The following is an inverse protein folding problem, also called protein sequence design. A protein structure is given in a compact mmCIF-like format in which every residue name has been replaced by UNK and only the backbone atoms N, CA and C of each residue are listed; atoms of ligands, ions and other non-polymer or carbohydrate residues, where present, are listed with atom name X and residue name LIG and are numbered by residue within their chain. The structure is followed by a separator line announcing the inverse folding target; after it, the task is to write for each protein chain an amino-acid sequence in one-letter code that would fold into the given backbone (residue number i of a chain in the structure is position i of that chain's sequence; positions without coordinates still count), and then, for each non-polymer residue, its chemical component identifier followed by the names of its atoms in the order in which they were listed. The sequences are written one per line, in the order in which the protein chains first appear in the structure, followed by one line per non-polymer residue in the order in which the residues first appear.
data_IF_039914792477
#
_entry.id   IF_039914792477
#
_cell.length_a   1.000
_cell.length_b   1.000
_cell.length_c   1.000
_cell.angle_alpha   90.00
_cell.angle_beta   90.00
_cell.angle_gamma   90.00
#
_symmetry.space_group_name_H-M   'P 1'
#
loop_
_entity.id
_entity.type
_entity.pdbx_description
1 polymer ?
#
# COMPACT_ATOMS: atom_id res chain seq x y z
N UNK A 1 56.90 -16.14 22.65
CA UNK A 1 55.91 -15.08 22.97
C UNK A 1 56.41 -14.15 22.22
N UNK A 2 55.98 -13.37 20.92
CA UNK A 2 56.07 -12.70 20.08
C UNK A 2 54.85 -12.84 19.11
N UNK A 3 53.67 -11.22 20.27
CA UNK A 3 52.46 -11.07 19.68
C UNK A 3 52.26 -10.13 18.28
N UNK A 4 52.02 -10.64 17.31
CA UNK A 4 51.98 -9.77 15.92
C UNK A 4 50.91 -9.47 16.27
N UNK A 5 50.90 -7.63 15.56
CA UNK A 5 49.67 -7.01 15.66
C UNK A 5 48.92 -7.18 14.37
N UNK A 6 47.44 -7.25 14.69
CA UNK A 6 46.64 -6.84 13.54
C UNK A 6 46.17 -6.98 12.02
N UNK A 7 44.75 -6.88 11.98
CA UNK A 7 44.55 -6.73 10.54
C UNK A 7 43.69 -8.21 10.82
N UNK A 8 42.21 -8.04 10.98
CA UNK A 8 41.19 -8.64 10.40
C UNK A 8 39.72 -8.31 10.94
N UNK A 9 39.42 -7.05 10.72
CA UNK A 9 38.37 -7.03 11.12
C UNK A 9 37.56 -7.01 9.28
N UNK A 10 36.56 -8.27 9.48
CA UNK A 10 35.86 -8.55 8.04
C UNK A 10 35.45 -9.74 7.98
N UNK A 11 34.00 -9.72 8.40
CA UNK A 11 33.02 -10.95 8.06
C UNK A 11 31.85 -10.92 8.69
N UNK A 12 31.27 -10.15 9.29
CA UNK A 12 29.94 -10.57 10.14
C UNK A 12 29.20 -8.95 10.16
N UNK A 13 28.19 -9.02 9.24
CA UNK A 13 27.03 -7.93 9.28
C UNK A 13 26.52 -7.05 8.15
N UNK A 14 26.17 -7.82 6.88
CA UNK A 14 26.03 -7.20 5.60
C UNK A 14 24.62 -7.64 4.91
N UNK A 15 23.94 -8.45 5.39
CA UNK A 15 23.15 -8.89 4.77
C UNK A 15 21.61 -8.50 5.99
N UNK A 16 22.07 -8.13 6.80
CA UNK A 16 20.45 -7.49 8.19
C UNK A 16 20.39 -5.99 7.72
N UNK A 17 20.82 -5.18 6.77
CA UNK A 17 20.07 -3.78 6.37
C UNK A 17 18.94 -3.45 5.26
N UNK A 18 18.25 -4.33 4.71
CA UNK A 18 17.22 -4.45 3.58
C UNK A 18 16.06 -4.93 3.98
N UNK A 19 16.31 -5.37 5.46
CA UNK A 19 14.78 -5.78 6.03
C UNK A 19 14.34 -4.69 6.60
N UNK A 20 14.97 -4.39 7.63
CA UNK A 20 14.59 -2.91 8.70
C UNK A 20 14.00 -1.97 8.53
N UNK A 21 13.99 -1.48 7.11
CA UNK A 21 13.31 -0.39 6.65
C UNK A 21 12.02 -0.81 6.12
N UNK A 22 11.53 -1.73 5.90
CA UNK A 22 10.45 -2.20 5.12
C UNK A 22 9.56 -2.86 6.49
N UNK A 23 9.84 -2.91 7.49
CA UNK A 23 8.98 -3.30 8.35
C UNK A 23 8.66 -1.92 9.60
N UNK A 24 9.06 -1.20 9.61
CA UNK A 24 8.64 0.04 10.11
C UNK A 24 7.42 0.63 9.42
N UNK A 25 7.18 0.50 8.17
CA UNK A 25 6.15 1.00 8.03
C UNK A 25 4.82 -0.06 8.05
N UNK A 26 5.01 -1.38 8.27
CA UNK A 26 4.06 -2.38 8.20
C UNK A 26 3.09 -1.89 9.93
N UNK A 27 3.28 -1.20 10.50
CA UNK A 27 2.86 -0.80 11.80
C UNK A 27 1.42 0.22 11.90
N UNK A 28 1.22 0.98 10.11
CA UNK A 28 0.37 1.56 9.91
C UNK A 28 -0.79 0.91 9.79
N UNK A 29 -1.96 0.51 9.88
CA UNK A 29 -3.10 0.02 8.78
C UNK A 29 -3.11 0.69 7.74
N UNK A 30 -3.53 -0.03 6.54
CA UNK A 30 -3.83 -0.28 5.26
C UNK A 30 -5.02 1.32 5.20
N UNK A 31 -4.30 2.25 4.23
CA UNK A 31 -4.96 3.58 4.61
C UNK A 31 -6.28 3.75 3.39
N UNK A 32 -7.21 4.05 4.04
CA UNK A 32 -8.53 4.17 3.67
C UNK A 32 -8.56 4.85 1.83
N UNK A 33 -7.75 6.05 2.07
CA UNK A 33 -7.76 6.98 1.10
C UNK A 33 -7.24 6.29 -0.17
N UNK A 34 -6.35 4.98 -0.28
CA UNK A 34 -6.32 4.41 -1.51
C UNK A 34 -7.46 4.10 -1.90
N UNK A 35 -8.40 3.32 -1.06
CA UNK A 35 -10.20 3.02 -1.73
C UNK A 35 -10.84 4.51 -2.64
N UNK A 36 -10.38 5.07 -1.59
CA UNK A 36 -11.36 6.78 -2.47
C UNK A 36 -10.61 6.82 -3.51
N UNK A 37 -9.59 7.24 -3.21
CA UNK A 37 -8.60 7.42 -4.57
C UNK A 37 -8.85 6.72 -6.27
N UNK A 38 -8.97 5.22 -5.98
CA UNK A 38 -9.26 4.75 -7.17
C UNK A 38 -11.19 4.45 -7.03
N UNK A 39 -11.41 4.50 -6.35
CA UNK A 39 -13.19 4.76 -6.47
C UNK A 39 -13.32 6.59 -7.21
N UNK A 40 -13.07 7.73 -7.20
CA UNK A 40 -13.16 8.95 -7.86
C UNK A 40 -12.81 8.75 -9.26
N UNK A 41 -10.82 8.01 -9.14
CA UNK A 41 -10.46 7.92 -10.30
C UNK A 41 -11.42 7.03 -11.59
N UNK A 42 -12.27 6.02 -10.74
CA UNK A 42 -12.95 5.16 -11.78
C UNK A 42 -14.39 5.83 -12.29
N UNK A 43 -15.01 6.92 -11.35
CA UNK A 43 -16.38 7.77 -11.87
C UNK A 43 -15.65 8.82 -12.73
N UNK A 44 -14.63 9.66 -12.42
CA UNK A 44 -13.82 10.37 -13.46
C UNK A 44 -13.36 9.43 -14.55
N UNK A 45 -13.32 8.26 -15.32
CA UNK A 45 -12.68 7.44 -16.28
C UNK A 45 -14.31 7.63 -16.91
N UNK A 46 -15.61 6.60 -16.17
CA UNK A 46 -16.85 6.73 -16.09
C UNK A 46 -17.25 7.66 -17.02
N UNK A 47 -17.00 9.01 -16.32
CA UNK A 47 -17.73 9.74 -17.20
C UNK A 47 -17.48 10.77 -18.12
N UNK A 48 -15.89 10.36 -18.26
CA UNK A 48 -15.48 10.59 -19.68
C UNK A 48 -16.18 9.62 -20.62
N UNK A 49 -15.80 8.45 -20.45
CA UNK A 49 -16.33 7.27 -21.31
C UNK A 49 -17.85 7.77 -21.52
N UNK A 50 -18.85 8.01 -20.67
CA UNK A 50 -19.94 8.72 -21.02
C UNK A 50 -20.41 9.48 -22.20
N UNK A 51 -19.71 10.36 -21.68
CA UNK A 51 -19.23 11.88 -22.78
C UNK A 51 -19.51 11.23 -24.06
N UNK A 52 -18.45 10.55 -24.41
CA UNK A 52 -18.12 10.09 -25.67
C UNK A 52 -18.70 8.50 -26.00
N UNK A 53 -19.78 8.48 -25.72
CA UNK A 53 -20.51 7.19 -26.08
C UNK A 53 -19.80 6.12 -26.06
N UNK A 54 -18.35 5.96 -25.29
CA UNK A 54 -17.75 5.01 -25.43
C UNK A 54 -18.29 3.46 -24.36
N UNK A 55 -18.97 2.81 -24.47
CA UNK A 55 -19.62 1.84 -23.28
C UNK A 55 -18.16 0.90 -22.73
N UNK A 56 -17.20 0.39 -23.69
CA UNK A 56 -16.15 0.18 -23.37
C UNK A 56 -15.12 0.50 -22.08
N UNK A 57 -15.37 2.23 -22.15
CA UNK A 57 -14.45 2.69 -21.46
C UNK A 57 -15.22 2.99 -20.28
N UNK A 58 -16.42 3.49 -20.03
CA UNK A 58 -17.91 3.42 -19.32
C UNK A 58 -17.34 2.53 -18.32
N UNK A 59 -18.00 1.37 -18.91
CA UNK A 59 -17.21 -0.75 -17.91
C UNK A 59 -16.26 -0.61 -17.31
N UNK A 60 -15.10 -0.05 -18.18
CA UNK A 60 -13.99 -0.06 -17.21
C UNK A 60 -13.88 1.00 -16.15
N UNK A 61 -14.61 2.26 -16.38
CA UNK A 61 -14.43 3.20 -15.23
C UNK A 61 -15.25 2.35 -14.04
N UNK A 62 -16.25 2.24 -14.28
CA UNK A 62 -17.27 1.20 -13.21
C UNK A 62 -16.68 0.01 -12.45
N UNK A 63 -16.40 -0.70 -13.18
CA UNK A 63 -15.54 -1.97 -12.48
C UNK A 63 -14.23 -0.95 -11.29
N UNK A 64 -13.26 -0.09 -12.15
CA UNK A 64 -12.67 0.73 -11.06
C UNK A 64 -13.04 1.65 -10.43
N UNK A 65 -14.02 1.98 -10.48
CA UNK A 65 -15.03 2.74 -9.02
C UNK A 65 -15.70 1.99 -8.26
N UNK A 66 -16.14 0.57 -8.77
CA UNK A 66 -16.53 -0.36 -7.45
C UNK A 66 -15.69 -1.02 -7.30
N UNK A 67 -14.71 -1.16 -7.29
CA UNK A 67 -13.34 -1.83 -6.73
C UNK A 67 -12.82 -1.30 -5.85
N UNK A 68 -12.20 0.51 -5.96
CA UNK A 68 -11.88 1.25 -5.13
C UNK A 68 -12.83 1.92 -4.42
N UNK A 69 -14.62 1.70 -4.60
CA UNK A 69 -15.21 1.70 -3.12
C UNK A 69 -15.07 0.51 -2.44
N UNK A 70 -14.69 -0.63 -2.86
CA UNK A 70 -14.98 -1.96 -1.86
C UNK A 70 -13.57 -2.20 -1.08
N UNK A 71 -12.22 -1.50 -2.13
CA UNK A 71 -11.26 -1.75 -1.04
C UNK A 71 -10.95 -0.15 0.04
N UNK A 72 -11.61 0.94 -0.41
CA UNK A 72 -11.76 1.81 1.14
C UNK A 72 -13.08 1.27 2.07
N UNK A 73 -13.97 0.44 2.12
CA UNK A 73 -14.95 -0.04 2.83
C UNK A 73 -13.86 -1.11 3.81
N UNK A 74 -13.34 -1.99 3.22
CA UNK A 74 -12.54 -2.98 3.17
C UNK A 74 -11.02 -2.20 4.64
N UNK A 75 -10.62 -1.20 4.03
CA UNK A 75 -9.73 -0.50 5.13
C UNK A 75 -9.60 0.64 6.07
N UNK A 76 -11.53 1.11 5.68
CA UNK A 76 -11.99 1.54 6.89
C UNK A 76 -12.28 0.27 7.75
N UNK A 77 -12.95 -0.74 7.30
CA UNK A 77 -13.38 -1.61 8.51
C UNK A 77 -11.75 -2.16 8.69
N UNK A 78 -10.77 -2.31 8.62
CA UNK A 78 -9.65 -3.22 9.03
C UNK A 78 -9.14 -1.87 10.12
N UNK A 79 -9.32 -0.59 9.72
CA UNK A 79 -8.74 0.33 10.38
C UNK A 79 -9.70 0.46 11.83
N UNK A 80 -11.03 0.92 11.65
CA UNK A 80 -11.93 0.48 12.82
C UNK A 80 -11.76 -0.68 13.66
N UNK A 81 -11.53 -1.70 13.27
CA UNK A 81 -11.31 -2.76 14.04
C UNK A 81 -9.88 -2.54 15.34
N UNK A 82 -8.83 -2.23 14.37
CA UNK A 82 -7.63 -2.08 14.95
C UNK A 82 -7.80 -1.08 15.80
N UNK A 83 -8.31 0.26 15.80
CA UNK A 83 -8.92 1.05 16.71
C UNK A 83 -9.34 0.29 17.79
N UNK A 84 -10.35 -0.44 18.05
CA UNK A 84 -11.38 -1.15 18.78
C UNK A 84 -10.34 -2.26 19.66
N UNK A 85 -10.01 -2.71 19.22
CA UNK A 85 -8.30 -3.51 19.85
C UNK A 85 -7.86 -2.90 20.58
N UNK A 86 -7.59 -1.47 20.36
CA UNK A 86 -6.43 -0.61 21.16
C UNK A 86 -7.14 -0.02 22.38
N UNK A 87 -8.49 -0.31 22.30
CA UNK A 87 -9.37 0.71 23.82
C UNK A 87 -9.78 -0.46 24.57
#
# INVERSE_FOLDING_TARGET
MDESADGLHGAGGDEESAGATLDTRKAEGPDPVIGAGLALFGIFVMGLGGARDLHYVFNAGMFVAVGGAVTFVLFVALTAMKERTKR
#
